data_IF_418690190236
#
_entry.id   IF_418690190236
#
_cell.length_a   1.000
_cell.length_b   1.000
_cell.length_c   1.000
_cell.angle_alpha   90.00
_cell.angle_beta   90.00
_cell.angle_gamma   90.00
#
_symmetry.space_group_name_H-M   'P 1'
#
loop_
_entity.id
_entity.type
_entity.pdbx_description
1 polymer ?
#
# COMPACT_ATOMS: atom_id res chain seq x y z
N UNK A 1 8.02 11.22 54.64
CA UNK A 1 6.88 11.17 53.29
C UNK A 1 7.86 10.66 51.94
N UNK A 2 7.44 9.80 51.44
CA UNK A 2 8.01 9.15 50.16
C UNK A 2 7.42 9.81 48.97
N UNK A 3 8.13 10.74 48.29
CA UNK A 3 8.00 11.20 47.15
C UNK A 3 7.82 10.26 45.99
N UNK A 4 6.51 10.31 45.44
CA UNK A 4 5.81 9.15 44.77
C UNK A 4 6.33 10.11 42.74
N UNK A 5 7.77 9.59 42.74
CA UNK A 5 8.68 10.05 41.38
C UNK A 5 7.15 9.69 39.93
N UNK A 6 7.16 10.80 39.39
CA UNK A 6 5.77 11.00 38.34
C UNK A 6 6.03 9.89 37.20
N UNK A 7 5.26 9.04 37.01
CA UNK A 7 5.30 8.25 35.50
C UNK A 7 5.96 8.87 34.43
N UNK A 8 7.04 8.39 34.17
CA UNK A 8 7.71 8.75 32.83
C UNK A 8 6.95 7.97 31.41
N UNK A 9 6.58 9.13 30.59
CA UNK A 9 5.52 8.97 29.70
C UNK A 9 6.05 8.10 28.78
N UNK A 10 5.30 7.10 28.25
CA UNK A 10 5.86 5.76 27.70
C UNK A 10 5.81 5.83 26.01
N UNK A 11 7.48 6.66 26.01
CA UNK A 11 8.25 6.90 24.61
C UNK A 11 7.64 5.83 23.57
N UNK A 12 6.84 6.33 22.45
CA UNK A 12 6.08 5.82 21.59
C UNK A 12 6.85 4.45 21.35
N UNK A 13 6.56 2.77 21.87
CA UNK A 13 7.65 1.99 21.15
C UNK A 13 7.63 1.84 19.68
N UNK A 14 7.03 2.66 18.74
CA UNK A 14 7.55 2.60 16.86
C UNK A 14 8.98 3.02 16.73
N UNK A 15 8.96 4.55 17.93
CA UNK A 15 10.18 5.37 17.04
C UNK A 15 11.09 4.35 18.03
N UNK A 16 11.02 4.07 19.08
CA UNK A 16 12.38 3.35 19.22
C UNK A 16 12.39 1.95 18.99
N UNK A 17 12.12 1.18 18.60
CA UNK A 17 11.53 0.31 17.19
C UNK A 17 12.92 0.62 15.94
N UNK A 18 12.04 1.89 15.15
CA UNK A 18 12.10 2.69 14.21
C UNK A 18 13.68 2.69 13.93
N UNK A 19 14.52 3.27 15.86
CA UNK A 19 15.64 4.09 15.81
C UNK A 19 16.70 3.05 16.21
N UNK A 20 16.68 2.00 16.72
CA UNK A 20 17.39 1.13 17.00
C UNK A 20 17.45 -0.43 16.29
N UNK A 21 16.23 -0.56 16.24
CA UNK A 21 16.41 -2.19 15.20
C UNK A 21 16.55 -2.09 13.61
N UNK A 22 15.66 -0.31 13.29
CA UNK A 22 16.08 -0.70 11.84
C UNK A 22 17.35 0.23 11.60
N UNK A 23 18.47 -0.34 10.89
CA UNK A 23 19.55 0.34 10.12
C UNK A 23 18.98 1.33 9.28
N UNK A 24 18.68 2.53 9.18
CA UNK A 24 18.53 3.87 8.20
C UNK A 24 19.02 3.32 6.68
N UNK A 25 19.84 2.81 6.55
CA UNK A 25 20.47 2.24 5.33
C UNK A 25 19.18 1.36 5.37
N UNK A 26 18.75 0.78 5.45
CA UNK A 26 17.81 -0.75 5.01
C UNK A 26 16.47 0.11 4.78
N UNK A 27 16.12 0.38 5.03
CA UNK A 27 15.04 1.83 4.62
C UNK A 27 15.59 2.93 3.00
N UNK A 28 16.74 3.30 3.09
CA UNK A 28 16.98 3.83 2.22
C UNK A 28 17.64 3.30 0.73
N UNK A 29 17.85 1.88 0.95
CA UNK A 29 17.97 0.62 0.22
C UNK A 29 16.63 0.85 0.11
N UNK A 30 15.53 0.54 0.89
CA UNK A 30 14.17 0.32 0.30
C UNK A 30 13.59 1.37 -0.66
N UNK A 31 13.82 2.61 -0.70
CA UNK A 31 13.30 3.83 -1.51
C UNK A 31 14.11 3.52 -2.84
N UNK A 32 15.76 3.22 -2.81
CA UNK A 32 16.65 3.11 -3.84
C UNK A 32 15.83 1.91 -4.81
N UNK A 33 15.49 0.65 -4.29
CA UNK A 33 14.98 -0.06 -4.71
C UNK A 33 13.90 0.07 -5.49
N UNK A 34 13.00 0.62 -4.98
CA UNK A 34 11.28 1.29 -5.04
C UNK A 34 11.42 1.55 -6.25
N UNK A 35 12.33 2.80 -6.30
CA UNK A 35 12.27 3.71 -7.69
C UNK A 35 13.00 3.06 -8.62
N UNK A 36 13.92 1.93 -8.84
CA UNK A 36 14.73 1.46 -9.24
C UNK A 36 13.58 0.58 -9.97
N UNK A 37 12.45 -0.02 -9.42
CA UNK A 37 11.92 -1.17 -9.79
C UNK A 37 10.85 0.52 -10.66
N UNK A 38 9.89 0.96 -10.03
CA UNK A 38 9.21 2.41 -11.14
C UNK A 38 9.68 2.57 -12.58
N UNK A 39 11.28 3.11 -12.19
CA UNK A 39 12.01 3.07 -13.41
C UNK A 39 12.13 1.84 -14.37
N UNK A 40 11.96 0.60 -13.85
CA UNK A 40 11.75 -0.42 -15.12
C UNK A 40 10.59 -0.35 -15.46
N UNK A 41 10.00 -0.87 -15.28
CA UNK A 41 8.58 -0.68 -15.45
C UNK A 41 8.01 0.45 -16.50
N UNK A 42 8.56 1.94 -16.10
CA UNK A 42 8.44 2.92 -17.21
C UNK A 42 9.59 2.53 -18.39
N UNK A 43 10.48 1.62 -18.38
CA UNK A 43 11.18 1.69 -19.84
C UNK A 43 10.24 0.55 -20.19
N UNK A 44 9.34 -0.61 -19.74
CA UNK A 44 8.75 -1.87 -19.84
C UNK A 44 7.14 -1.35 -20.68
N UNK A 45 6.73 -0.04 -19.92
CA UNK A 45 5.42 0.45 -20.62
C UNK A 45 5.65 1.31 -21.89
N UNK A 46 6.89 1.86 -22.22
CA UNK A 46 7.43 2.82 -23.48
C UNK A 46 7.10 3.89 -22.75
N UNK A 47 6.75 4.29 -21.45
CA UNK A 47 6.58 5.92 -20.70
C UNK A 47 7.93 6.52 -20.52
N UNK A 48 8.97 5.69 -20.92
CA UNK A 48 10.42 6.27 -20.62
C UNK A 48 10.98 5.69 -22.11
N UNK A 49 11.54 6.20 -22.60
CA UNK A 49 12.14 5.49 -24.05
C UNK A 49 13.49 5.81 -23.82
N UNK A 50 14.96 4.81 -24.44
CA UNK A 50 16.22 4.59 -24.41
C UNK A 50 16.24 5.51 -25.27
N UNK A 51 17.71 6.39 -25.66
CA UNK A 51 17.92 6.91 -26.67
C UNK A 51 18.33 6.05 -27.59
N UNK A 52 18.27 5.45 -28.77
CA UNK A 52 19.18 4.55 -30.01
C UNK A 52 20.71 5.17 -29.85
N UNK A 53 20.90 6.21 -29.78
CA UNK A 53 22.28 6.35 -29.88
C UNK A 53 23.21 6.36 -28.24
N UNK A 54 22.55 5.29 -27.20
CA UNK A 54 23.00 5.42 -25.58
C UNK A 54 23.56 3.68 -25.67
N UNK A 55 24.68 3.87 -25.56
CA UNK A 55 25.51 2.48 -25.85
C UNK A 55 24.93 1.34 -24.74
N UNK A 56 25.21 0.63 -25.83
CA UNK A 56 24.62 -0.97 -25.50
C UNK A 56 23.35 -1.00 -24.96
N UNK A 57 22.66 -0.29 -24.38
CA UNK A 57 21.12 -0.05 -24.13
C UNK A 57 20.25 0.40 -25.22
N UNK A 58 20.58 1.21 -25.54
CA UNK A 58 20.01 2.00 -27.03
C UNK A 58 20.03 0.80 -28.47
N UNK A 59 20.79 -0.60 -28.58
CA UNK A 59 20.83 -1.52 -29.82
C UNK A 59 19.57 -2.17 -29.54
N UNK A 60 18.74 -2.27 -30.42
CA UNK A 60 17.89 -3.50 -30.67
C UNK A 60 17.27 -3.91 -29.14
N UNK A 61 16.85 -4.95 -28.86
CA UNK A 61 16.02 -5.13 -27.21
C UNK A 61 16.85 -5.26 -26.26
N UNK A 62 17.94 -4.36 -26.28
CA UNK A 62 18.80 -4.84 -25.14
C UNK A 62 18.30 -3.64 -23.93
N UNK A 63 17.39 -2.77 -24.41
CA UNK A 63 16.79 -1.97 -23.21
C UNK A 63 15.88 -2.45 -22.63
N UNK A 64 14.85 -3.05 -22.98
CA UNK A 64 13.97 -4.71 -22.76
C UNK A 64 14.43 -5.32 -21.56
N UNK A 65 15.58 -5.93 -22.41
CA UNK A 65 16.68 -7.26 -21.62
C UNK A 65 16.42 -6.57 -19.99
N UNK A 66 17.06 -5.38 -20.69
CA UNK A 66 17.67 -4.36 -18.97
C UNK A 66 16.94 -4.46 -17.88
N UNK A 67 15.39 -3.63 -18.78
CA UNK A 67 14.43 -3.23 -17.26
C UNK A 67 14.10 -4.17 -16.76
N UNK A 68 14.20 -5.84 -17.41
CA UNK A 68 13.49 -7.08 -16.67
C UNK A 68 14.46 -7.47 -15.95
N UNK A 69 15.42 -7.48 -16.41
CA UNK A 69 16.57 -7.34 -15.07
C UNK A 69 16.69 -6.62 -14.15
N UNK A 70 16.82 -5.33 -13.90
CA UNK A 70 16.37 -4.13 -12.94
C UNK A 70 15.48 -4.41 -12.12
N UNK A 71 14.20 -4.97 -12.97
CA UNK A 71 13.04 -5.01 -12.18
C UNK A 71 12.84 -6.22 -11.63
N UNK A 72 13.55 -7.60 -11.68
CA UNK A 72 13.50 -8.62 -10.73
C UNK A 72 14.57 -8.13 -9.35
N UNK A 73 15.88 -7.78 -9.28
CA UNK A 73 16.90 -7.36 -8.84
C UNK A 73 16.11 -6.42 -7.85
N UNK A 74 15.18 -4.95 -8.24
CA UNK A 74 14.54 -4.16 -7.40
C UNK A 74 13.63 -4.79 -7.15
N UNK A 75 13.10 -6.00 -7.33
CA UNK A 75 11.70 -6.96 -6.73
C UNK A 75 12.48 -7.35 -5.52
N UNK A 76 13.92 -8.20 -5.09
CA UNK A 76 14.17 -9.01 -4.64
C UNK A 76 14.83 -7.58 -3.54
N UNK A 77 15.12 -6.79 -3.89
CA UNK A 77 15.29 -5.75 -3.16
C UNK A 77 14.66 -5.10 -1.99
N UNK A 78 13.19 -4.84 -2.76
CA UNK A 78 12.07 -4.63 -1.91
C UNK A 78 11.58 -5.71 -0.79
N UNK A 79 11.99 -6.35 -1.11
CA UNK A 79 11.38 -8.33 -0.42
C UNK A 79 12.21 -8.37 0.91
N UNK A 80 13.84 -8.02 0.22
CA UNK A 80 14.72 -7.97 1.16
C UNK A 80 14.63 -6.66 2.90
N UNK A 81 14.23 -5.58 2.02
CA UNK A 81 14.03 -4.48 3.26
C UNK A 81 12.66 -4.85 3.56
N UNK A 82 11.41 -5.26 3.09
CA UNK A 82 10.38 -5.51 3.61
C UNK A 82 10.67 -6.85 4.72
N UNK A 83 10.87 -8.09 4.69
CA UNK A 83 11.01 -9.02 5.31
C UNK A 83 11.35 -8.91 6.70
N UNK A 84 12.27 -7.85 7.25
CA UNK A 84 12.46 -7.75 8.61
C UNK A 84 11.58 -7.24 9.42
N UNK A 85 10.17 -6.65 8.64
CA UNK A 85 9.14 -5.88 9.23
C UNK A 85 8.09 -7.03 9.55
N UNK A 86 8.00 -7.83 8.30
CA UNK A 86 6.71 -9.29 8.82
C UNK A 86 7.30 -10.76 9.67
N UNK A 87 8.26 -10.37 10.11
CA UNK A 87 8.95 -11.13 11.15
C UNK A 87 8.27 -11.06 12.42
N UNK A 88 8.57 -9.93 12.77
CA UNK A 88 7.42 -9.46 13.86
C UNK A 88 6.46 -9.10 13.94
N UNK A 89 5.92 -8.85 12.59
CA UNK A 89 4.13 -8.83 12.69
C UNK A 89 3.61 -9.84 12.78
N UNK A 90 4.34 -10.85 11.91
CA UNK A 90 3.96 -12.41 12.10
C UNK A 90 3.04 -12.84 13.32
N UNK A 91 3.74 -13.15 14.46
CA UNK A 91 3.31 -13.36 15.56
C UNK A 91 2.49 -12.70 16.03
N UNK A 92 2.12 -11.51 15.83
CA UNK A 92 1.47 -10.43 16.50
C UNK A 92 0.22 -10.19 15.58
N UNK A 93 -0.04 -10.97 14.77
CA UNK A 93 -1.00 -11.16 13.82
C UNK A 93 -2.01 -12.17 14.06
N UNK A 94 -1.22 -13.28 14.96
CA UNK A 94 -1.82 -14.31 15.39
C UNK A 94 -2.69 -13.95 16.10
N UNK A 95 -2.40 -13.18 17.45
CA UNK A 95 -2.93 -12.76 18.55
C UNK A 95 -3.83 -12.10 17.99
N UNK A 96 -4.55 -11.27 16.66
CA UNK A 96 -5.78 -10.95 16.48
C UNK A 96 -6.94 -12.14 16.46
N UNK A 97 -7.90 -11.94 17.20
CA UNK A 97 -9.19 -12.78 17.73
C UNK A 97 -10.10 -12.27 15.83
N UNK A 98 -9.76 -13.24 14.93
CA UNK A 98 -10.64 -12.76 13.41
C UNK A 98 -11.36 -13.09 13.76
N UNK A 99 -12.72 -12.69 13.58
CA UNK A 99 -14.46 -12.93 13.39
C UNK A 99 -14.38 -14.07 13.12
N UNK A 100 -15.59 -15.22 13.57
CA UNK A 100 -16.06 -16.23 13.02
C UNK A 100 -16.77 -15.87 11.61
N UNK A 101 -16.93 -17.25 10.93
CA UNK A 101 -17.17 -16.70 9.57
C UNK A 101 -19.03 -16.44 9.83
N UNK A 102 -19.28 -16.83 10.84
CA UNK A 102 -20.92 -16.50 11.06
C UNK A 102 -20.93 -15.07 11.08
N UNK A 103 -20.26 -14.09 11.79
CA UNK A 103 -20.09 -13.20 12.55
C UNK A 103 -19.67 -12.10 11.02
N UNK A 104 -18.91 -12.50 10.37
CA UNK A 104 -18.20 -11.83 9.12
C UNK A 104 -19.32 -11.92 8.24
N UNK A 105 -20.06 -13.05 8.12
CA UNK A 105 -21.46 -12.94 7.33
C UNK A 105 -22.19 -12.00 7.49
N UNK A 106 -22.60 -12.31 8.77
CA UNK A 106 -24.04 -10.96 9.34
C UNK A 106 -23.27 -9.45 9.31
N UNK A 107 -22.11 -8.70 9.44
CA UNK A 107 -21.28 -7.72 9.36
C UNK A 107 -21.55 -7.45 8.23
N UNK A 108 -20.83 -8.31 6.90
CA UNK A 108 -20.78 -8.21 4.94
C UNK A 108 -22.40 -7.60 4.99
N UNK A 109 -23.62 -8.56 5.17
CA UNK A 109 -24.64 -8.93 5.44
C UNK A 109 -25.68 -7.29 5.41
N UNK A 110 -25.19 -6.86 7.46
CA UNK A 110 -25.96 -5.72 7.24
C UNK A 110 -25.14 -4.48 6.64
N UNK A 111 -23.73 -4.56 6.27
CA UNK A 111 -23.55 -3.60 5.48
C UNK A 111 -23.72 -3.32 3.62
N UNK A 112 -23.91 -4.53 3.29
CA UNK A 112 -24.51 -4.79 1.73
C UNK A 112 -26.14 -4.03 1.98
N UNK A 113 -26.71 -4.69 3.00
CA UNK A 113 -28.08 -4.21 2.75
C UNK A 113 -28.38 -2.27 3.30
N UNK A 114 -27.79 -2.19 4.12
CA UNK A 114 -27.57 -0.43 4.02
C UNK A 114 -27.30 0.55 3.36
N UNK A 115 -25.97 -0.03 2.77
CA UNK A 115 -25.20 0.53 0.92
C UNK A 115 -26.34 0.51 -0.13
N UNK A 116 -27.68 -0.82 0.35
CA UNK A 116 -28.78 -0.80 -0.84
C UNK A 116 -29.67 -0.24 -0.35
N UNK A 117 -30.11 0.24 0.86
CA UNK A 117 -30.91 1.40 1.63
C UNK A 117 -31.12 2.84 1.05
N UNK A 118 -29.60 2.73 1.39
CA UNK A 118 -28.79 4.31 0.81
C UNK A 118 -28.90 4.40 -0.70
N UNK A 119 -28.43 3.38 -1.73
CA UNK A 119 -28.79 3.27 -2.95
C UNK A 119 -29.87 3.85 -3.56
N UNK A 120 -31.05 2.78 -3.07
CA UNK A 120 -32.22 2.67 -3.27
C UNK A 120 -32.87 5.00 -2.98
N UNK A 121 -32.62 5.06 -1.56
CA UNK A 121 -33.06 6.15 -1.49
C UNK A 121 -33.00 7.44 -2.39
N UNK A 122 -31.17 7.43 -2.39
CA UNK A 122 -30.79 7.95 -3.40
C UNK A 122 -31.29 8.02 -5.21
N UNK A 123 -31.55 6.75 -5.49
CA UNK A 123 -32.41 6.32 -6.87
C UNK A 123 -34.05 7.15 -6.59
N UNK A 124 -34.61 7.07 -5.56
CA UNK A 124 -35.96 8.20 -5.46
C UNK A 124 -35.59 9.34 -5.76
N UNK A 125 -34.80 9.79 -4.82
CA UNK A 125 -35.00 11.28 -4.95
C UNK A 125 -34.36 11.66 -6.28
N UNK A 126 -33.53 11.08 -6.99
CA UNK A 126 -33.04 11.36 -8.45
C UNK A 126 -34.29 11.09 -9.35
N UNK A 127 -35.02 10.30 -9.28
CA UNK A 127 -36.18 10.07 -10.04
C UNK A 127 -37.82 11.10 -9.98
N UNK A 128 -37.66 11.89 -8.24
CA UNK A 128 -38.35 12.72 -8.05
C UNK A 128 -37.55 14.06 -8.75
N UNK A 129 -36.36 14.35 -8.29
CA UNK A 129 -36.39 15.31 -8.90
C UNK A 129 -36.30 15.57 -10.46
N UNK A 130 -36.09 14.54 -11.58
CA UNK A 130 -36.01 13.94 -12.14
C UNK A 130 -37.07 14.76 -13.11
N UNK A 131 -38.25 13.90 -12.30
CA UNK A 131 -40.14 14.06 -12.66
C UNK A 131 -40.19 15.36 -12.64
N UNK A 132 -39.86 15.93 -11.35
CA UNK A 132 -40.06 17.62 -10.69
C UNK A 132 -39.23 18.76 -11.53
N UNK A 133 -38.13 18.55 -11.60
CA UNK A 133 -37.56 19.71 -11.86
C UNK A 133 -37.58 19.35 -13.85
N UNK A 134 -37.13 18.03 -13.89
CA UNK A 134 -37.43 17.58 -15.34
C UNK A 134 -38.81 18.23 -16.34
N UNK A 135 -39.62 18.52 -15.70
CA UNK A 135 -40.93 19.12 -15.97
C UNK A 135 -41.47 20.44 -16.28
N UNK A 136 -40.13 21.42 -15.36
CA UNK A 136 -40.42 22.10 -15.21
C UNK A 136 -39.49 23.05 -16.37
N UNK A 137 -38.35 22.77 -16.65
CA UNK A 137 -37.52 23.01 -18.08
C UNK A 137 -38.27 22.29 -19.12
#
# INVERSE_FOLDING_TARGET
MAIKKRDEQPKSKLLEVLTTEYRWENLLLGILALSAAAIAAMILTQTLNINDSFPVLGKGNNGTIFAWFLLIISLFGVFLVIYPFFVPAWPEMRKITWPTARKFWENVLRTVIFTGILMLLLLLFDAIIIQTLGRLF
#
